data_IF_857212068489
#
_entry.id   IF_857212068489
#
_cell.length_a   1.000
_cell.length_b   1.000
_cell.length_c   1.000
_cell.angle_alpha   90.00
_cell.angle_beta   90.00
_cell.angle_gamma   90.00
#
_symmetry.space_group_name_H-M   'P 1'
#
loop_
_entity.id
_entity.type
_entity.pdbx_description
1 polymer ?
#
# COMPACT_ATOMS: atom_id res chain seq x y z
N UNK A 1 30.14 5.78 -54.18
CA UNK A 1 28.65 6.15 -53.48
C UNK A 1 28.57 5.85 -52.31
N UNK A 2 28.68 6.02 -51.34
CA UNK A 2 28.33 5.31 -49.79
C UNK A 2 26.97 6.31 -49.76
N UNK A 3 26.30 5.51 -49.02
CA UNK A 3 24.53 5.62 -48.44
C UNK A 3 24.68 5.46 -47.28
N UNK A 4 25.02 6.39 -46.27
CA UNK A 4 24.98 6.76 -45.06
C UNK A 4 23.74 6.20 -44.21
N UNK A 5 23.08 5.00 -43.81
CA UNK A 5 21.84 4.50 -42.96
C UNK A 5 22.44 5.76 -41.84
N UNK A 6 21.49 6.27 -41.48
CA UNK A 6 21.44 7.63 -40.36
C UNK A 6 20.42 6.18 -39.68
N UNK A 7 20.84 5.70 -38.49
CA UNK A 7 19.82 5.13 -37.41
C UNK A 7 19.53 5.86 -36.62
N UNK A 8 18.65 6.27 -36.36
CA UNK A 8 17.64 7.05 -35.61
C UNK A 8 17.56 6.39 -34.20
N UNK A 9 18.42 6.41 -33.58
CA UNK A 9 18.07 5.90 -32.41
C UNK A 9 17.05 6.80 -31.36
N UNK A 10 15.40 6.36 -31.68
CA UNK A 10 14.37 6.82 -30.72
C UNK A 10 14.92 6.55 -29.29
N UNK A 11 15.39 7.61 -28.33
CA UNK A 11 15.31 7.58 -27.12
C UNK A 11 13.98 7.89 -26.30
N UNK A 12 12.92 6.77 -26.24
CA UNK A 12 11.84 6.70 -25.73
C UNK A 12 12.12 6.94 -23.95
N UNK A 13 12.18 8.39 -23.88
CA UNK A 13 12.34 9.26 -22.67
C UNK A 13 10.65 8.23 -21.94
N UNK A 14 10.49 7.18 -21.37
CA UNK A 14 9.47 7.17 -20.44
C UNK A 14 9.51 7.86 -19.16
N UNK A 15 8.72 8.62 -19.30
CA UNK A 15 8.14 9.80 -18.07
C UNK A 15 7.27 9.16 -17.27
N UNK A 16 8.19 8.14 -16.46
CA UNK A 16 7.06 7.59 -15.23
C UNK A 16 6.65 8.94 -14.82
N UNK A 17 5.52 9.40 -14.74
CA UNK A 17 4.97 10.23 -13.75
C UNK A 17 4.53 9.51 -12.65
N UNK A 18 5.51 10.00 -11.76
CA UNK A 18 5.13 9.35 -10.13
C UNK A 18 3.89 10.12 -9.80
N UNK A 19 2.76 8.91 -9.60
CA UNK A 19 1.57 9.75 -9.25
C UNK A 19 1.66 8.93 -8.09
N UNK A 20 2.60 10.02 -6.96
CA UNK A 20 2.45 10.48 -5.68
C UNK A 20 0.95 10.42 -4.97
N UNK A 21 0.47 9.13 -4.49
CA UNK A 21 -0.54 9.52 -3.30
C UNK A 21 0.37 10.03 -2.37
N UNK A 22 -0.33 10.64 -1.69
CA UNK A 22 -0.06 11.55 -1.05
C UNK A 22 0.27 10.71 0.57
N UNK A 23 2.03 10.72 0.54
CA UNK A 23 2.52 10.54 1.45
C UNK A 23 2.58 11.20 3.01
N UNK A 24 1.82 10.36 4.12
CA UNK A 24 1.17 10.75 5.29
C UNK A 24 2.29 11.02 5.80
N UNK A 25 2.57 11.95 6.68
CA UNK A 25 3.45 11.81 8.29
C UNK A 25 2.85 11.53 9.23
N UNK A 26 3.61 11.17 9.77
CA UNK A 26 2.93 10.19 11.30
C UNK A 26 4.11 10.82 12.23
N UNK A 27 3.68 10.85 13.35
CA UNK A 27 4.60 11.27 14.48
C UNK A 27 4.48 10.45 15.69
N UNK A 28 5.63 9.82 16.18
CA UNK A 28 5.83 9.45 17.74
C UNK A 28 6.45 10.14 18.67
N UNK A 29 6.18 9.87 20.06
CA UNK A 29 6.85 10.92 20.42
C UNK A 29 7.65 9.70 21.76
N UNK A 30 9.21 10.10 21.64
CA UNK A 30 9.32 8.65 22.70
C UNK A 30 10.20 9.75 24.07
N UNK A 31 9.72 9.02 25.20
CA UNK A 31 10.28 9.97 26.42
C UNK A 31 10.44 8.73 27.51
N UNK A 32 10.01 8.61 28.62
CA UNK A 32 10.43 8.22 29.31
C UNK A 32 9.78 6.97 30.00
N UNK A 33 10.70 5.91 29.12
CA UNK A 33 10.39 4.33 28.96
C UNK A 33 9.33 4.34 28.23
N UNK A 34 8.77 4.74 27.39
CA UNK A 34 7.51 4.74 26.41
C UNK A 34 7.97 5.65 25.49
N UNK A 35 7.32 4.83 23.80
CA UNK A 35 6.61 5.83 22.73
C UNK A 35 5.32 5.61 22.50
N UNK A 36 4.76 6.71 22.55
CA UNK A 36 3.66 7.38 22.18
C UNK A 36 2.99 7.54 20.69
N UNK A 37 2.06 7.22 19.79
CA UNK A 37 1.47 6.42 20.33
C UNK A 37 2.51 5.09 20.23
N UNK A 38 1.93 4.05 21.02
CA UNK A 38 3.05 3.25 20.97
C UNK A 38 2.57 1.71 20.28
N UNK A 39 1.76 1.88 19.26
CA UNK A 39 0.97 1.56 18.20
C UNK A 39 0.53 2.36 17.52
N UNK A 40 1.17 2.38 15.96
CA UNK A 40 0.42 2.72 14.70
C UNK A 40 0.32 2.14 13.40
N UNK A 41 -1.37 2.23 13.08
CA UNK A 41 -1.32 1.79 11.61
C UNK A 41 -1.01 2.83 11.00
N UNK A 42 -0.29 2.26 9.82
CA UNK A 42 0.32 3.68 8.24
C UNK A 42 -0.71 2.74 6.97
N UNK A 43 -0.07 3.42 5.69
CA UNK A 43 -0.19 2.75 4.37
C UNK A 43 1.24 2.48 4.03
N UNK A 44 1.84 1.81 3.15
CA UNK A 44 2.58 1.93 2.47
C UNK A 44 2.83 3.25 1.96
N UNK A 45 4.10 3.23 2.01
CA UNK A 45 5.00 4.69 1.44
C UNK A 45 4.70 5.90 2.47
N UNK A 46 3.86 5.92 3.47
CA UNK A 46 3.81 6.76 4.60
C UNK A 46 5.14 6.79 5.47
N UNK A 47 5.53 8.20 6.14
CA UNK A 47 6.99 8.32 7.30
C UNK A 47 6.40 8.81 8.24
N UNK A 48 7.28 7.47 9.32
CA UNK A 48 7.23 8.17 10.91
C UNK A 48 8.38 8.83 11.19
N UNK A 49 7.96 9.73 11.75
CA UNK A 49 9.07 10.42 12.89
C UNK A 49 9.16 10.29 14.27
N UNK A 50 10.40 9.74 14.64
CA UNK A 50 10.30 9.94 16.38
C UNK A 50 11.32 11.19 16.56
N UNK A 51 10.48 11.41 17.66
CA UNK A 51 10.47 12.78 18.22
C UNK A 51 10.79 12.51 20.11
N UNK A 52 11.97 12.68 20.46
CA UNK A 52 12.63 12.37 21.62
C UNK A 52 12.24 13.99 22.83
N UNK A 53 11.22 13.74 23.53
CA UNK A 53 10.32 14.54 24.66
C UNK A 53 11.70 14.66 25.64
N UNK A 54 12.73 13.99 25.82
CA UNK A 54 13.55 13.87 27.34
C UNK A 54 13.94 12.45 27.17
N UNK A 55 15.38 12.04 27.68
CA UNK A 55 16.33 11.36 27.95
C UNK A 55 16.80 11.01 26.87
N UNK A 56 17.75 10.07 27.16
CA UNK A 56 18.54 9.34 25.97
C UNK A 56 17.87 7.69 25.24
N UNK A 57 17.28 8.11 24.08
CA UNK A 57 16.77 7.20 23.31
C UNK A 57 17.20 6.84 21.89
N UNK A 58 16.88 5.86 21.09
CA UNK A 58 16.81 5.25 19.91
C UNK A 58 15.38 4.56 19.43
N UNK A 59 15.46 4.66 18.00
CA UNK A 59 14.48 3.33 17.68
C UNK A 59 15.17 1.89 17.02
N UNK A 60 14.78 0.93 17.72
CA UNK A 60 16.08 -0.28 17.20
C UNK A 60 14.34 -1.19 16.98
N UNK A 61 14.85 -1.40 15.61
CA UNK A 61 13.78 -2.63 14.75
C UNK A 61 14.26 -3.95 14.26
N UNK A 62 16.15 -3.81 14.57
CA UNK A 62 16.43 -5.36 14.35
C UNK A 62 16.33 -6.12 15.11
N UNK A 63 17.29 -5.74 16.29
CA UNK A 63 17.22 -6.81 17.66
C UNK A 63 16.23 -6.67 18.88
N UNK A 64 15.59 -7.78 18.96
CA UNK A 64 14.65 -7.61 20.53
C UNK A 64 15.67 -7.28 21.42
N UNK A 65 15.98 -5.86 22.03
CA UNK A 65 16.41 -6.31 23.16
C UNK A 65 16.17 -6.88 24.76
N UNK A 66 15.17 -7.27 25.11
CA UNK A 66 14.60 -7.91 25.52
C UNK A 66 14.91 -9.46 25.70
N UNK A 67 15.08 -10.02 24.39
CA UNK A 67 14.94 -11.53 24.32
C UNK A 67 16.21 -12.12 23.64
N UNK A 68 17.24 -11.03 22.85
CA UNK A 68 18.38 -11.28 22.34
C UNK A 68 18.32 -11.45 20.42
N UNK A 69 16.82 -11.88 20.27
CA UNK A 69 16.22 -12.13 18.67
C UNK A 69 16.06 -11.36 18.12
N UNK A 70 16.39 -11.52 16.60
CA UNK A 70 15.86 -10.55 15.67
C UNK A 70 13.85 -9.65 15.48
N UNK A 71 13.74 -9.06 15.83
CA UNK A 71 12.43 -8.74 15.26
C UNK A 71 11.64 -9.58 14.23
N UNK A 72 12.74 -9.87 13.04
CA UNK A 72 12.35 -9.74 11.55
C UNK A 72 11.15 -9.61 10.79
N UNK A 73 11.17 -8.15 11.51
CA UNK A 73 10.57 -7.28 10.46
C UNK A 73 10.49 -7.51 8.87
N UNK A 74 9.33 -6.78 8.47
CA UNK A 74 9.80 -6.97 6.56
C UNK A 74 10.93 -6.52 5.79
N UNK A 75 11.11 -5.20 6.50
CA UNK A 75 12.36 -4.50 6.68
C UNK A 75 13.15 -3.63 7.50
N UNK A 76 14.53 -3.85 7.70
CA UNK A 76 15.41 -3.08 8.78
C UNK A 76 15.59 -1.55 8.50
N UNK A 77 14.98 -0.91 10.10
CA UNK A 77 15.34 0.07 10.16
C UNK A 77 15.88 0.11 11.64
N UNK A 78 16.72 0.98 12.06
CA UNK A 78 17.13 1.69 13.06
C UNK A 78 18.00 2.80 13.44
N UNK A 79 18.20 3.13 14.91
CA UNK A 79 18.97 4.78 14.45
C UNK A 79 19.99 4.58 15.89
N UNK A 80 20.59 5.56 15.57
CA UNK A 80 21.19 5.75 16.77
C UNK A 80 20.60 6.75 18.04
N UNK A 81 21.34 6.05 18.91
CA UNK A 81 20.87 7.02 19.88
C UNK A 81 21.01 8.49 20.31
N UNK A 82 19.70 9.60 20.81
CA UNK A 82 20.14 10.75 20.71
C UNK A 82 19.61 11.20 22.04
N UNK A 83 19.83 12.49 22.64
CA UNK A 83 19.43 13.46 23.76
C UNK A 83 18.51 13.83 23.90
N UNK A 84 17.88 14.80 22.48
CA UNK A 84 16.86 15.42 21.84
C UNK A 84 16.68 15.19 20.66
N UNK A 85 15.35 15.84 20.36
CA UNK A 85 15.03 16.46 18.92
C UNK A 85 14.42 15.05 18.19
N UNK A 86 14.84 15.27 17.19
CA UNK A 86 14.11 13.95 15.87
C UNK A 86 15.09 13.00 16.16
N UNK A 87 15.16 11.61 16.93
CA UNK A 87 15.55 10.76 16.82
C UNK A 87 15.75 9.78 15.21
N UNK A 88 14.72 9.64 15.00
CA UNK A 88 14.59 8.73 13.78
C UNK A 88 13.22 9.38 12.11
N UNK A 89 13.58 9.44 11.72
CA UNK A 89 12.43 9.34 10.08
C UNK A 89 12.97 8.46 9.52
N UNK A 90 11.36 7.37 9.54
CA UNK A 90 11.28 6.14 8.22
C UNK A 90 10.66 6.18 7.28
N UNK A 91 10.33 5.81 6.30
CA UNK A 91 9.58 5.99 5.17
C UNK A 91 9.00 4.07 4.97
N UNK A 92 8.15 3.63 5.53
CA UNK A 92 7.65 2.44 5.47
C UNK A 92 7.12 2.10 3.81
N UNK A 93 7.83 0.79 3.50
CA UNK A 93 7.61 0.53 1.54
C UNK A 93 7.12 -1.06 1.34
N UNK A 94 7.35 -1.28 2.66
CA UNK A 94 7.04 -2.80 2.67
C UNK A 94 5.60 -2.89 3.39
N UNK A 95 4.75 -3.67 3.09
CA UNK A 95 3.55 -4.32 4.21
C UNK A 95 3.99 -4.84 5.53
N UNK A 96 3.13 -4.80 6.44
CA UNK A 96 3.41 -6.04 7.15
C UNK A 96 3.63 -5.10 8.76
N UNK A 97 4.02 -6.10 9.99
CA UNK A 97 4.10 -5.65 10.97
C UNK A 97 5.59 -5.89 11.36
N UNK A 98 5.80 -4.31 12.20
CA UNK A 98 7.15 -3.86 12.53
C UNK A 98 7.65 -3.94 14.00
N UNK A 99 8.25 -4.43 14.65
CA UNK A 99 8.04 -4.11 16.35
C UNK A 99 9.39 -3.35 16.38
N UNK A 100 9.48 -2.88 17.42
CA UNK A 100 11.07 -2.24 17.55
C UNK A 100 10.83 -1.71 19.37
N UNK A 101 12.00 -1.62 19.57
CA UNK A 101 12.25 -1.29 21.22
C UNK A 101 13.13 0.11 21.24
N UNK A 102 13.44 0.68 22.33
CA UNK A 102 14.89 1.41 23.02
C UNK A 102 15.76 0.39 22.95
N UNK A 103 16.93 0.36 22.63
CA UNK A 103 18.16 -0.14 22.74
C UNK A 103 18.82 0.10 23.75
N UNK A 104 18.66 1.14 24.15
CA UNK A 104 19.48 1.69 25.93
C UNK A 104 19.12 1.63 26.88
N UNK A 105 20.34 0.77 27.66
CA UNK A 105 20.09 0.35 28.65
C UNK A 105 18.70 -0.85 29.00
N UNK A 106 18.09 -0.65 30.02
CA UNK A 106 16.51 -1.21 30.20
C UNK A 106 15.74 -1.16 29.93
N UNK A 107 15.44 0.04 28.71
CA UNK A 107 14.51 1.22 28.92
C UNK A 107 13.11 -0.27 28.01
N UNK A 108 13.60 -0.87 27.45
CA UNK A 108 12.75 -1.74 26.37
C UNK A 108 12.15 -2.82 27.53
N UNK A 109 12.86 -3.36 28.92
CA UNK A 109 12.57 -4.34 29.76
C UNK A 109 11.72 -3.48 30.45
N UNK A 110 11.46 -2.14 31.07
CA UNK A 110 10.82 -1.04 31.21
C UNK A 110 9.31 -0.74 30.39
N UNK A 111 9.22 -1.16 29.23
CA UNK A 111 8.39 -0.76 28.72
C UNK A 111 8.49 -0.14 27.39
N UNK A 112 9.76 0.32 27.09
CA UNK A 112 9.75 0.88 25.74
C UNK A 112 9.79 0.67 24.62
N UNK A 113 9.07 -0.04 24.37
CA UNK A 113 8.41 -1.01 23.46
C UNK A 113 7.13 0.19 21.75
N UNK A 114 7.46 -0.58 20.97
CA UNK A 114 6.20 -0.04 19.92
C UNK A 114 5.92 -0.90 18.76
N UNK A 115 4.97 -0.54 17.78
CA UNK A 115 4.80 -1.27 16.58
C UNK A 115 4.33 -0.51 16.04
N UNK A 116 4.64 -0.78 14.62
CA UNK A 116 4.06 -0.12 13.02
C UNK A 116 3.45 -1.32 12.69
N UNK A 117 2.38 -1.13 12.23
CA UNK A 117 1.42 -2.09 11.30
C UNK A 117 0.98 -1.21 9.71
N UNK A 118 1.86 -1.56 9.08
CA UNK A 118 1.99 -1.19 7.69
C UNK A 118 0.94 -1.64 6.87
N UNK A 119 0.08 -1.25 6.41
CA UNK A 119 -1.26 -1.67 5.37
C UNK A 119 -1.07 -1.58 4.08
N UNK A 120 -0.73 -2.20 3.28
CA UNK A 120 -0.77 -2.44 1.82
C UNK A 120 -2.21 -1.21 1.16
N UNK A 121 -2.32 -0.78 0.23
CA UNK A 121 -2.83 -0.22 -0.26
C UNK A 121 -4.29 -0.65 -0.77
N UNK A 122 -5.49 -0.77 -0.13
CA UNK A 122 -6.84 -1.43 -0.71
C UNK A 122 -7.12 -0.66 -2.13
N UNK A 123 -6.99 -1.53 -3.09
CA UNK A 123 -7.38 -1.83 -4.50
C UNK A 123 -8.43 -1.73 -4.75
N UNK A 124 -9.58 -1.63 -6.04
CA UNK A 124 -11.19 -1.91 -6.36
C UNK A 124 -11.10 -3.19 -6.47
N UNK A 125 -9.99 -3.97 -6.28
CA UNK A 125 -10.39 -5.54 -6.48
C UNK A 125 -10.45 -6.02 -5.13
N UNK A 126 -9.91 -5.66 -4.05
CA UNK A 126 -10.27 -5.96 -3.04
C UNK A 126 -11.17 -5.65 -2.31
N UNK A 127 -11.84 -4.24 -2.71
CA UNK A 127 -13.38 -3.78 -2.29
C UNK A 127 -13.92 -4.41 -3.09
N UNK A 128 -14.35 -5.00 -4.36
CA UNK A 128 -14.93 -5.63 -4.85
C UNK A 128 -15.41 -7.53 -4.36
N UNK A 129 -13.93 -7.73 -3.88
CA UNK A 129 -13.78 -9.44 -3.38
C UNK A 129 -14.22 -9.14 -2.04
N UNK A 130 -14.43 -8.50 -1.33
CA UNK A 130 -14.90 -8.31 0.55
C UNK A 130 -16.23 -8.08 0.52
N UNK A 131 -17.48 -7.78 -0.88
CA UNK A 131 -18.24 -7.44 -0.93
C UNK A 131 -19.13 -8.40 -1.30
N UNK A 132 -19.89 -9.27 -0.24
CA UNK A 132 -20.81 -9.87 -0.56
C UNK A 132 -21.81 -9.87 -1.48
N UNK A 133 -21.81 -8.62 -2.20
CA UNK A 133 -23.18 -8.01 -2.86
C UNK A 133 -22.41 -8.01 -4.59
N UNK A 134 -20.59 -8.71 -5.14
CA UNK A 134 -20.32 -8.39 -6.32
C UNK A 134 -19.69 -9.89 -6.91
N UNK A 135 -19.99 -10.67 -5.85
CA UNK A 135 -19.85 -11.75 -6.38
C UNK A 135 -19.93 -12.04 -7.96
N UNK A 136 -20.89 -11.82 -8.50
CA UNK A 136 -20.88 -12.12 -10.27
C UNK A 136 -19.72 -10.93 -11.32
N UNK A 137 -19.82 -10.09 -10.29
CA UNK A 137 -18.37 -8.70 -10.96
C UNK A 137 -17.21 -9.37 -10.46
N UNK A 138 -16.84 -9.94 -9.67
CA UNK A 138 -15.87 -11.05 -9.30
C UNK A 138 -15.00 -11.83 -10.25
N UNK A 139 -16.03 -12.68 -10.49
CA UNK A 139 -15.79 -13.72 -11.35
C UNK A 139 -15.79 -13.08 -12.52
N UNK A 140 -16.32 -12.14 -13.15
CA UNK A 140 -16.60 -11.82 -14.20
C UNK A 140 -14.55 -11.14 -14.34
N UNK A 141 -14.47 -10.40 -13.70
CA UNK A 141 -13.18 -9.27 -13.34
C UNK A 141 -11.73 -10.78 -13.48
N UNK A 142 -12.21 -11.89 -12.55
CA UNK A 142 -10.82 -12.62 -13.26
C UNK A 142 -11.16 -13.28 -13.88
N UNK A 143 -11.79 -14.03 -14.97
CA UNK A 143 -12.47 -14.42 -15.76
C UNK A 143 -11.50 -13.86 -17.27
N UNK A 144 -11.93 -12.63 -17.33
CA UNK A 144 -11.42 -11.11 -17.94
C UNK A 144 -9.42 -10.74 -17.80
N UNK A 145 -9.20 -11.45 -16.68
CA UNK A 145 -8.09 -11.38 -16.76
C UNK A 145 -7.13 -10.22 -16.41
N UNK A 146 -8.55 -9.23 -15.80
CA UNK A 146 -8.42 -7.58 -15.00
C UNK A 146 -7.57 -7.94 -13.91
N UNK A 147 -7.64 -8.65 -13.20
CA UNK A 147 -7.40 -8.68 -11.46
C UNK A 147 -5.95 -7.64 -11.93
N UNK A 148 -4.90 -8.27 -11.98
CA UNK A 148 -3.38 -7.23 -11.67
C UNK A 148 -3.57 -5.94 -12.44
N UNK A 149 -4.67 -5.88 -13.57
CA UNK A 149 -4.62 -4.25 -14.34
C UNK A 149 -5.30 -3.44 -13.12
N UNK A 150 -6.45 -3.80 -12.62
CA UNK A 150 -7.08 -3.14 -11.57
C UNK A 150 -6.38 -3.40 -10.01
N UNK A 151 -5.69 -4.11 -9.76
CA UNK A 151 -4.80 -3.86 -8.94
C UNK A 151 -3.77 -2.69 -8.70
N UNK A 152 -3.47 -2.81 -10.02
CA UNK A 152 -2.09 -1.99 -10.19
C UNK A 152 -2.59 -0.38 -9.78
N UNK A 153 -1.54 0.81 -9.91
CA UNK A 153 -1.41 1.82 -9.71
C UNK A 153 -2.72 2.56 -10.06
N UNK A 154 -3.65 3.29 -8.80
CA UNK A 154 -4.67 3.62 -9.53
C UNK A 154 -4.45 5.30 -9.97
N UNK A 155 -5.43 6.42 -9.12
CA UNK A 155 -6.64 5.66 -8.76
C UNK A 155 -7.54 5.28 -10.04
N UNK A 156 -8.20 4.63 -10.14
CA UNK A 156 -9.42 3.89 -10.42
C UNK A 156 -10.61 4.43 -9.91
N UNK A 157 -11.99 4.74 -10.89
CA UNK A 157 -13.51 4.62 -10.18
C UNK A 157 -13.97 3.32 -11.29
N UNK A 158 -14.38 2.73 -10.43
CA UNK A 158 -15.54 1.65 -11.30
C UNK A 158 -16.80 1.58 -10.45
N UNK A 159 -17.69 1.71 -11.71
CA UNK A 159 -18.71 1.62 -11.54
C UNK A 159 -19.34 0.30 -11.53
N UNK A 160 -19.84 -0.53 -10.12
CA UNK A 160 -19.76 -1.64 -10.08
C UNK A 160 -20.74 -2.32 -9.83
N UNK A 161 -21.49 -2.79 -10.91
CA UNK A 161 -22.82 -3.67 -10.95
C UNK A 161 -23.54 -4.77 -9.79
N UNK A 162 -24.12 -4.91 -9.32
CA UNK A 162 -24.25 -5.53 -8.27
C UNK A 162 -24.89 -6.95 -8.58
N UNK A 163 -24.95 -7.59 -7.70
CA UNK A 163 -25.27 -9.47 -8.36
C UNK A 163 -26.88 -9.01 -8.62
N UNK A 164 -27.54 -8.69 -8.12
CA UNK A 164 -29.22 -8.23 -8.25
C UNK A 164 -29.39 -7.63 -9.71
N UNK A 165 -27.91 -6.84 -10.46
CA UNK A 165 -28.24 -5.98 -11.49
C UNK A 165 -27.89 -7.25 -12.64
N UNK A 166 -27.07 -8.44 -12.52
CA UNK A 166 -26.47 -9.20 -13.21
C UNK A 166 -28.12 -10.01 -13.42
N UNK A 167 -28.74 -10.48 -12.04
CA UNK A 167 -29.95 -11.27 -12.31
C UNK A 167 -31.13 -10.40 -12.65
N UNK A 168 -30.92 -9.36 -13.06
CA UNK A 168 -31.82 -8.59 -14.00
C UNK A 168 -31.90 -8.34 -15.53
N UNK A 169 -30.46 -9.33 -16.17
CA UNK A 169 -30.44 -9.73 -17.20
C UNK A 169 -31.71 -10.58 -17.87
N UNK A 170 -31.84 -10.47 -19.45
CA UNK A 170 -32.06 -11.50 -20.07
C UNK A 170 -31.53 -12.94 -19.87
N UNK A 171 -32.24 -14.09 -19.69
CA UNK A 171 -31.47 -15.32 -19.62
C UNK A 171 -30.99 -15.66 -20.51
N UNK A 172 -29.25 -15.91 -20.17
CA UNK A 172 -28.08 -16.41 -21.44
C UNK A 172 -27.33 -15.58 -21.51
N UNK A 173 -27.68 -13.77 -21.59
CA UNK A 173 -27.27 -13.10 -21.62
C UNK A 173 -25.80 -13.14 -20.93
N UNK A 174 -25.72 -13.50 -19.63
CA UNK A 174 -24.29 -13.11 -19.03
C UNK A 174 -23.53 -14.23 -19.24
N UNK A 175 -24.37 -15.41 -19.52
CA UNK A 175 -23.23 -16.83 -20.01
C UNK A 175 -22.68 -16.25 -21.52
N UNK A 176 -23.48 -15.94 -22.29
CA UNK A 176 -23.18 -15.47 -23.43
C UNK A 176 -22.02 -14.65 -23.47
N UNK A 177 -21.90 -13.49 -22.27
CA UNK A 177 -20.89 -12.61 -22.38
C UNK A 177 -19.83 -13.20 -21.72
N UNK A 178 -19.94 -13.99 -20.65
CA UNK A 178 -18.77 -14.79 -20.30
C UNK A 178 -18.34 -15.68 -21.28
N UNK A 179 -18.74 -15.98 -21.96
CA UNK A 179 -17.79 -17.48 -23.20
C UNK A 179 -17.38 -16.22 -24.30
N UNK A 180 -17.13 -14.79 -24.35
CA UNK A 180 -16.89 -13.91 -25.34
C UNK A 180 -15.98 -12.82 -24.66
N UNK A 181 -14.27 -13.50 -24.27
CA UNK A 181 -13.45 -12.65 -23.58
C UNK A 181 -13.33 -11.42 -23.91
N UNK A 182 -13.58 -11.21 -25.35
CA UNK A 182 -13.46 -9.56 -26.02
C UNK A 182 -14.20 -8.80 -25.54
N UNK A 183 -15.25 -9.39 -25.91
CA UNK A 183 -16.95 -8.45 -25.42
C UNK A 183 -16.89 -8.29 -23.83
N UNK A 184 -16.62 -9.51 -23.05
CA UNK A 184 -16.48 -9.30 -21.72
C UNK A 184 -15.25 -8.37 -21.15
N UNK A 185 -14.16 -8.39 -21.81
CA UNK A 185 -13.22 -7.39 -21.71
C UNK A 185 -13.78 -5.71 -22.41
N UNK A 186 -14.46 -5.50 -22.86
CA UNK A 186 -14.85 -4.63 -23.08
C UNK A 186 -16.19 -3.89 -22.90
N UNK A 187 -16.92 -4.72 -22.40
CA UNK A 187 -18.27 -4.24 -21.22
C UNK A 187 -17.10 -4.19 -20.19
N UNK A 188 -16.25 -4.18 -19.59
CA UNK A 188 -15.65 -4.29 -17.71
C UNK A 188 -15.19 -3.18 -17.88
N UNK A 189 -14.16 -2.59 -18.79
CA UNK A 189 -13.31 -1.52 -18.74
C UNK A 189 -14.13 -0.33 -19.79
N UNK A 190 -15.68 -0.40 -20.03
CA UNK A 190 -16.87 0.65 -19.86
C UNK A 190 -17.38 1.34 -18.38
N UNK A 191 -16.57 0.20 -17.36
CA UNK A 191 -17.47 0.00 -16.30
C UNK A 191 -15.67 0.88 -15.13
N UNK A 192 -14.79 1.14 -15.70
CA UNK A 192 -13.44 1.88 -15.29
C UNK A 192 -13.77 2.52 -15.84
N UNK A 193 -13.42 4.20 -15.05
CA UNK A 193 -12.76 5.37 -15.20
C UNK A 193 -11.49 5.42 -14.49
N UNK A 194 -10.20 6.06 -15.45
CA UNK A 194 -9.04 6.35 -14.86
C UNK A 194 -9.20 7.80 -13.98
N UNK A 195 -8.94 7.78 -12.89
CA UNK A 195 -9.12 8.82 -12.21
C UNK A 195 -10.53 8.60 -11.06
N UNK A 196 -9.99 9.38 -10.03
CA UNK A 196 -11.59 9.82 -8.94
C UNK A 196 -12.69 10.73 -9.43
N UNK A 197 -13.27 9.85 -9.69
CA UNK A 197 -14.45 10.30 -10.09
C UNK A 197 -15.79 10.45 -9.10
N UNK A 198 -16.05 11.73 -9.05
CA UNK A 198 -17.02 11.87 -7.34
C UNK A 198 -18.41 11.68 -7.88
N UNK A 199 -19.53 11.67 -7.29
CA UNK A 199 -20.76 11.78 -7.63
C UNK A 199 -22.04 13.28 -7.98
N UNK A 200 -20.41 13.91 -7.55
CA UNK A 200 -20.79 15.97 -8.03
C UNK A 200 -20.60 15.97 -9.05
N UNK A 201 -19.58 15.56 -9.80
CA UNK A 201 -18.33 15.78 -11.13
C UNK A 201 -19.72 15.27 -12.21
#
# INVERSE_FOLDING_TARGET
KYIMKHTLLLLIFTIMSQISFGQTSHTIYAGNFYYSPSSLTINVGDEVTWINEGGYHDVNGDINSITGEPFNNPETFDSPSVSSGTIYTHTFTVEGTYNYDCSVGSHADNGMVGQIIVEGETTVVDVIVDSENHTTLETAVVTAGLVETLSGEGPFTVFAPTDDAFNALPEGTLDAVLADMELLTSILTHHVAAGSVLSTD
#
